data_IF_896996213908
#
_entry.id   IF_896996213908
#
_cell.length_a   1.000
_cell.length_b   1.000
_cell.length_c   1.000
_cell.angle_alpha   90.00
_cell.angle_beta   90.00
_cell.angle_gamma   90.00
#
_symmetry.space_group_name_H-M   'P 1'
#
loop_
_entity.id
_entity.type
_entity.pdbx_description
1 polymer ?
#
# COMPACT_ATOMS: atom_id res chain seq x y z
N UNK A 1 17.53 -12.75 -2.38
CA UNK A 1 18.45 -12.71 -2.03
C UNK A 1 18.73 -13.10 -0.58
N UNK A 2 18.50 -11.83 0.29
CA UNK A 2 19.14 -12.17 1.72
C UNK A 2 18.24 -13.54 2.80
N UNK A 3 17.32 -13.70 1.84
CA UNK A 3 16.44 -14.43 2.91
C UNK A 3 16.60 -15.56 1.95
N UNK A 4 16.90 -16.23 0.93
CA UNK A 4 17.31 -16.97 0.39
C UNK A 4 18.54 -17.55 0.83
N UNK A 5 19.33 -16.67 0.65
CA UNK A 5 20.73 -17.34 1.46
C UNK A 5 20.61 -17.92 3.01
N UNK A 6 20.16 -17.28 3.83
CA UNK A 6 19.41 -17.54 5.11
C UNK A 6 19.04 -18.51 4.78
N UNK A 7 17.83 -19.58 4.35
CA UNK A 7 16.96 -20.82 3.99
C UNK A 7 18.05 -21.35 3.58
N UNK A 8 18.79 -21.20 2.71
CA UNK A 8 19.85 -22.47 2.45
C UNK A 8 21.01 -22.77 3.51
N UNK A 9 21.15 -22.02 4.11
CA UNK A 9 22.36 -21.73 5.14
C UNK A 9 21.51 -22.62 6.74
N UNK A 10 20.45 -22.52 6.40
CA UNK A 10 19.45 -23.52 7.63
C UNK A 10 19.55 -25.15 6.96
N UNK A 11 19.35 -25.24 5.52
CA UNK A 11 19.01 -26.56 4.90
C UNK A 11 20.63 -27.25 4.63
N UNK A 12 21.40 -26.96 4.37
CA UNK A 12 22.66 -27.17 3.86
C UNK A 12 23.93 -26.26 3.77
N UNK A 13 23.99 -25.75 5.37
CA UNK A 13 25.13 -25.09 5.05
C UNK A 13 26.60 -25.21 4.42
N UNK A 14 27.12 -26.08 4.11
CA UNK A 14 28.52 -26.61 3.53
C UNK A 14 28.13 -26.11 2.01
N UNK A 15 26.94 -26.17 1.28
CA UNK A 15 26.52 -25.68 0.47
C UNK A 15 26.27 -24.22 -0.22
N UNK A 16 26.68 -23.40 0.77
CA UNK A 16 25.80 -22.31 0.43
C UNK A 16 27.40 -21.51 0.16
N UNK A 17 26.93 -20.45 -0.30
CA UNK A 17 28.32 -19.38 -1.04
C UNK A 17 29.04 -18.59 0.82
N UNK A 18 29.51 -18.79 1.50
CA UNK A 18 30.24 -18.60 2.42
C UNK A 18 30.89 -17.22 2.85
N UNK A 19 30.53 -16.07 1.38
CA UNK A 19 30.96 -14.92 1.31
C UNK A 19 29.76 -14.65 1.33
N UNK A 20 28.93 -14.74 0.63
CA UNK A 20 27.35 -13.94 1.15
C UNK A 20 26.80 -14.57 1.72
N UNK A 21 26.59 -15.51 2.68
CA UNK A 21 26.24 -15.84 3.44
C UNK A 21 27.14 -14.74 4.74
N UNK A 22 28.61 -14.16 4.97
CA UNK A 22 28.77 -13.85 5.78
C UNK A 22 28.55 -12.01 5.53
N UNK A 23 28.78 -11.65 4.28
CA UNK A 23 27.66 -10.34 4.17
C UNK A 23 26.45 -10.47 4.61
N UNK A 24 25.74 -10.70 4.46
CA UNK A 24 24.54 -11.16 4.69
C UNK A 24 24.21 -10.93 6.16
N UNK A 25 24.90 -12.09 7.06
CA UNK A 25 25.07 -11.68 8.37
C UNK A 25 25.47 -10.31 9.28
N UNK A 26 26.77 -9.73 8.33
CA UNK A 26 27.14 -8.68 9.08
C UNK A 26 26.54 -7.41 8.76
N UNK A 27 25.81 -7.28 7.66
CA UNK A 27 24.36 -6.28 7.97
C UNK A 27 23.44 -6.84 8.38
N UNK A 28 23.37 -7.94 9.26
CA UNK A 28 22.16 -7.80 10.53
C UNK A 28 23.58 -7.41 11.82
N UNK A 29 24.38 -7.00 11.60
CA UNK A 29 25.16 -6.64 13.22
C UNK A 29 25.78 -8.30 13.64
N UNK A 30 25.57 -9.26 12.59
CA UNK A 30 26.02 -10.27 13.57
C UNK A 30 27.54 -10.31 14.19
N UNK A 31 27.77 -10.88 15.37
CA UNK A 31 29.47 -10.76 16.10
C UNK A 31 29.92 -11.96 15.92
N UNK A 32 29.06 -13.12 15.58
CA UNK A 32 29.34 -14.40 16.00
C UNK A 32 29.77 -14.98 14.49
N UNK A 33 31.10 -15.83 14.23
CA UNK A 33 30.92 -16.81 13.02
C UNK A 33 30.48 -17.97 12.56
N UNK A 34 29.83 -17.83 11.66
CA UNK A 34 28.72 -19.06 11.29
C UNK A 34 29.50 -20.29 10.78
N UNK A 35 28.40 -21.32 11.51
CA UNK A 35 29.20 -22.83 11.42
C UNK A 35 28.28 -23.64 11.38
N UNK A 36 27.94 -24.83 10.60
CA UNK A 36 27.07 -25.75 9.95
C UNK A 36 26.24 -26.04 11.69
N UNK A 37 26.75 -26.10 12.87
CA UNK A 37 26.90 -26.54 14.38
C UNK A 37 25.84 -25.29 14.90
N UNK A 38 26.29 -24.25 14.62
CA UNK A 38 25.58 -22.81 15.29
C UNK A 38 24.69 -22.02 14.75
N UNK A 39 24.42 -22.30 12.99
CA UNK A 39 23.76 -21.27 12.14
C UNK A 39 22.46 -21.35 12.87
N UNK A 40 21.87 -22.05 13.10
CA UNK A 40 20.15 -22.09 13.70
C UNK A 40 20.03 -21.50 14.79
N UNK A 41 21.51 -21.83 16.15
CA UNK A 41 21.02 -20.50 17.48
C UNK A 41 21.09 -19.27 16.71
N UNK A 42 22.79 -19.11 15.80
CA UNK A 42 22.84 -17.62 15.49
C UNK A 42 21.28 -16.47 14.53
N UNK A 43 20.77 -17.47 14.01
CA UNK A 43 19.46 -17.06 13.45
C UNK A 43 18.57 -16.95 13.77
N UNK A 44 18.73 -17.55 15.31
CA UNK A 44 17.19 -17.32 16.09
C UNK A 44 17.66 -16.22 16.94
N UNK A 45 19.18 -16.13 17.66
CA UNK A 45 19.67 -14.68 18.43
C UNK A 45 19.33 -13.55 17.50
N UNK A 46 19.69 -13.42 15.90
CA UNK A 46 19.57 -12.48 15.68
C UNK A 46 17.78 -12.28 15.07
N UNK A 47 17.07 -13.22 15.01
CA UNK A 47 15.47 -12.68 14.84
C UNK A 47 14.57 -12.33 16.24
N UNK A 48 15.93 -12.75 17.50
CA UNK A 48 15.49 -12.15 18.30
C UNK A 48 15.71 -10.70 18.79
N UNK A 49 17.30 -10.17 18.34
CA UNK A 49 17.53 -9.31 18.40
C UNK A 49 16.74 -7.90 17.63
N UNK A 50 16.72 -8.50 15.99
CA UNK A 50 16.23 -7.45 15.28
C UNK A 50 14.41 -7.54 15.24
N UNK A 51 13.67 -8.45 15.66
CA UNK A 51 11.97 -8.44 15.98
C UNK A 51 11.88 -8.07 17.01
N UNK A 52 12.20 -7.96 18.06
CA UNK A 52 11.62 -8.56 19.44
C UNK A 52 12.81 -7.49 20.75
N UNK A 53 14.01 -7.29 20.69
CA UNK A 53 15.06 -6.52 20.99
C UNK A 53 14.50 -4.97 20.78
N UNK A 54 14.88 -4.95 19.14
CA UNK A 54 15.19 -3.18 18.38
C UNK A 54 13.63 -2.85 19.24
N UNK A 55 12.75 -3.46 18.56
CA UNK A 55 10.95 -2.67 18.65
C UNK A 55 10.54 -2.62 19.63
N UNK A 56 11.27 -3.51 21.07
CA UNK A 56 10.56 -3.21 22.31
C UNK A 56 11.50 -2.55 22.86
N UNK A 57 12.90 -1.85 22.44
CA UNK A 57 13.37 -1.18 23.00
C UNK A 57 12.60 0.25 22.31
N UNK A 58 12.07 0.52 21.05
CA UNK A 58 11.07 1.53 20.69
C UNK A 58 9.72 1.64 21.72
N UNK A 59 9.21 0.96 22.05
CA UNK A 59 8.10 0.29 22.91
C UNK A 59 8.49 0.61 24.31
N UNK A 60 9.38 0.84 24.76
CA UNK A 60 9.60 1.39 25.98
C UNK A 60 9.93 2.54 25.95
N UNK A 61 10.72 3.36 25.37
CA UNK A 61 10.30 4.69 25.03
C UNK A 61 8.70 5.13 24.70
N UNK A 62 8.31 4.72 24.26
CA UNK A 62 6.89 5.27 23.68
C UNK A 62 5.39 4.48 24.57
N UNK A 63 6.12 3.58 25.18
CA UNK A 63 4.43 3.03 26.11
C UNK A 63 3.99 4.17 26.73
N UNK A 64 4.67 5.11 27.47
CA UNK A 64 4.00 5.92 28.86
C UNK A 64 3.12 7.06 28.20
N UNK A 65 4.06 7.27 26.97
CA UNK A 65 3.33 8.38 25.62
C UNK A 65 1.85 7.76 25.34
N UNK A 66 1.80 6.15 25.00
CA UNK A 66 0.81 5.52 24.54
C UNK A 66 -0.69 4.84 25.36
N UNK A 67 0.20 4.27 26.51
CA UNK A 67 -0.39 3.80 27.53
C UNK A 67 -2.16 3.76 27.57
N UNK A 68 -2.34 5.21 27.39
CA UNK A 68 -3.41 6.40 28.23
C UNK A 68 -3.70 6.57 26.95
N UNK A 69 -3.43 6.56 25.55
CA UNK A 69 -4.32 6.72 24.44
C UNK A 69 -4.88 6.05 23.97
N UNK A 70 -4.82 5.07 23.12
CA UNK A 70 -5.72 4.09 22.81
C UNK A 70 -5.11 2.74 23.80
N UNK A 71 -6.52 2.00 23.43
CA UNK A 71 -6.46 0.05 23.93
C UNK A 71 -5.90 -0.86 22.93
N UNK A 72 -5.52 -1.63 22.66
CA UNK A 72 -4.96 -3.05 21.76
C UNK A 72 -6.08 -3.02 20.77
N UNK A 73 -7.13 -3.13 21.41
CA UNK A 73 -8.71 -3.71 21.06
C UNK A 73 -9.13 -1.97 20.06
N UNK A 74 -8.77 -0.60 20.40
CA UNK A 74 -9.55 0.20 19.87
C UNK A 74 -8.01 0.13 18.88
N UNK A 75 -7.48 -0.34 18.91
CA UNK A 75 -6.34 -0.14 17.77
C UNK A 75 -6.63 -1.51 16.63
N UNK A 76 -7.52 -2.44 17.24
CA UNK A 76 -7.42 -3.89 16.34
C UNK A 76 -8.55 -3.02 15.51
N UNK A 77 -9.83 -2.15 16.50
CA UNK A 77 -11.09 -1.81 15.56
C UNK A 77 -10.81 -0.35 14.55
N UNK A 78 -9.40 0.22 14.65
CA UNK A 78 -9.05 1.08 13.88
C UNK A 78 -8.31 0.68 12.81
N UNK A 79 -8.09 -0.92 12.46
CA UNK A 79 -7.08 -1.53 11.21
C UNK A 79 -8.37 -2.33 10.60
N UNK A 80 -9.20 -2.74 11.43
CA UNK A 80 -10.91 -3.34 10.93
C UNK A 80 -11.42 -1.96 10.03
N UNK A 81 -11.35 -0.87 10.24
CA UNK A 81 -12.02 0.06 9.71
C UNK A 81 -11.33 0.49 8.40
N UNK A 82 -9.95 0.39 8.69
CA UNK A 82 -9.09 1.13 7.99
C UNK A 82 -8.51 0.03 6.59
N UNK A 83 -9.28 -1.23 6.84
CA UNK A 83 -9.31 -2.34 5.88
C UNK A 83 -10.18 -2.13 3.98
N UNK A 84 -9.39 -2.62 3.06
CA UNK A 84 -9.53 -1.98 1.67
C UNK A 84 -10.44 -2.75 1.00
N UNK A 85 -11.98 -2.42 1.92
CA UNK A 85 -13.41 -3.59 1.52
C UNK A 85 -13.82 -2.22 0.49
N UNK A 86 -14.63 -2.51 -0.63
CA UNK A 86 -15.25 -2.59 -1.43
C UNK A 86 -15.78 -1.02 -0.47
N UNK A 87 -17.07 -1.37 0.20
CA UNK A 87 -18.57 -0.76 1.19
C UNK A 87 -17.23 0.21 1.62
N UNK A 88 -16.20 0.42 2.37
CA UNK A 88 -15.29 0.80 3.11
C UNK A 88 -14.80 2.15 2.01
N UNK A 89 -14.31 2.03 0.74
CA UNK A 89 -14.15 2.99 0.10
C UNK A 89 -15.32 3.91 -0.32
N UNK A 90 -16.76 2.98 -1.17
CA UNK A 90 -17.73 3.62 -1.31
C UNK A 90 -18.15 4.76 -0.20
N UNK A 91 -17.51 4.60 1.11
CA UNK A 91 -18.52 5.61 1.90
C UNK A 91 -17.43 6.67 2.08
N UNK A 92 -16.18 6.88 1.18
CA UNK A 92 -15.43 7.47 1.47
C UNK A 92 -15.56 8.65 0.08
N UNK A 93 -15.90 8.22 -0.98
CA UNK A 93 -16.30 8.50 -2.36
C UNK A 93 -17.31 9.93 -2.18
N UNK A 94 -17.37 11.02 -2.64
CA UNK A 94 -17.93 12.22 -2.50
C UNK A 94 -17.51 12.89 -3.89
N UNK A 95 -18.84 12.72 -4.48
CA UNK A 95 -18.93 13.43 -6.05
C UNK A 95 -19.29 14.95 -5.79
N UNK A 96 -18.40 16.01 -5.54
CA UNK A 96 -19.50 17.44 -4.97
C UNK A 96 -20.10 17.84 -5.52
N UNK A 97 -19.92 17.74 -7.25
CA UNK A 97 -21.15 18.22 -7.71
C UNK A 97 -21.47 17.64 -9.29
N UNK A 98 -22.15 16.70 -9.57
CA UNK A 98 -22.63 15.86 -10.59
C UNK A 98 -23.84 16.99 -11.46
N UNK A 99 -23.38 17.71 -12.55
CA UNK A 99 -24.10 18.83 -13.49
C UNK A 99 -24.75 18.24 -14.83
N UNK A 100 -24.05 17.15 -15.19
CA UNK A 100 -24.25 16.75 -16.81
C UNK A 100 -24.50 15.24 -16.06
N UNK A 101 -25.49 14.74 -17.17
CA UNK A 101 -25.62 12.73 -17.33
C UNK A 101 -24.67 12.64 -17.33
N UNK A 102 -23.45 12.52 -18.30
CA UNK A 102 -22.74 12.21 -18.48
C UNK A 102 -21.43 12.17 -17.37
N UNK A 103 -21.43 12.93 -16.50
CA UNK A 103 -20.69 12.99 -14.93
C UNK A 103 -21.29 11.77 -14.08
N UNK A 104 -22.78 11.92 -13.92
CA UNK A 104 -23.57 10.87 -13.34
C UNK A 104 -23.13 9.25 -13.86
N UNK A 105 -23.14 9.00 -15.22
CA UNK A 105 -22.55 8.03 -15.72
C UNK A 105 -21.07 7.58 -15.40
N UNK A 106 -20.10 8.55 -15.20
CA UNK A 106 -18.98 8.28 -15.34
C UNK A 106 -18.60 8.03 -13.62
N UNK A 107 -19.65 8.73 -12.53
CA UNK A 107 -19.62 8.59 -11.22
C UNK A 107 -20.35 6.86 -11.17
N UNK A 108 -21.09 6.67 -11.90
CA UNK A 108 -21.32 5.29 -11.81
C UNK A 108 -20.04 3.96 -12.01
N UNK A 109 -19.42 4.46 -13.20
CA UNK A 109 -18.32 3.57 -13.60
C UNK A 109 -17.37 3.77 -12.40
N UNK A 110 -16.76 4.64 -12.15
CA UNK A 110 -16.00 4.70 -10.80
C UNK A 110 -16.66 4.11 -9.55
N UNK A 111 -18.14 3.89 -9.07
CA UNK A 111 -18.71 3.17 -8.13
C UNK A 111 -18.63 1.54 -8.64
N UNK A 112 -19.02 1.51 -10.13
CA UNK A 112 -19.17 -0.38 -10.07
C UNK A 112 -17.56 -0.66 -10.27
N UNK A 113 -16.39 -0.25 -10.59
CA UNK A 113 -15.08 -0.53 -10.39
C UNK A 113 -14.37 -0.50 -9.18
N UNK A 114 -14.75 0.25 -8.04
CA UNK A 114 -14.39 -0.17 -6.53
C UNK A 114 -15.33 -1.29 -6.20
N UNK A 115 -16.47 -1.28 -6.54
CA UNK A 115 -17.03 -2.45 -5.99
C UNK A 115 -17.22 -3.53 -6.72
N UNK A 116 -16.16 -4.00 -7.73
CA UNK A 116 -15.40 -4.85 -8.07
C UNK A 116 -14.18 -5.61 -7.97
N UNK A 117 -13.81 -4.40 -7.46
CA UNK A 117 -12.15 -4.44 -6.92
C UNK A 117 -11.78 -5.54 -5.95
N UNK A 118 -11.04 -6.07 -5.97
CA UNK A 118 -10.05 -7.05 -5.11
C UNK A 118 -9.05 -6.31 -4.03
N UNK A 119 -8.72 -6.59 -2.63
CA UNK A 119 -8.12 -6.17 -2.22
C UNK A 119 -7.08 -5.55 -2.79
N UNK A 120 -5.61 -5.73 -3.85
CA UNK A 120 -5.01 -5.04 -4.18
C UNK A 120 -4.88 -4.45 -5.36
N UNK A 121 -6.26 -4.20 -6.37
CA UNK A 121 -6.86 -3.39 -7.02
C UNK A 121 -7.00 -1.75 -6.34
N UNK A 122 -8.09 -2.37 -5.10
CA UNK A 122 -8.78 -0.92 -4.33
C UNK A 122 -7.27 -0.40 -3.30
N UNK A 123 -6.45 -1.03 -2.69
CA UNK A 123 -4.90 -0.72 -2.47
C UNK A 123 -4.35 0.43 -3.02
N UNK A 124 -4.11 -0.28 -4.74
CA UNK A 124 -3.77 0.33 -5.89
C UNK A 124 -4.68 1.62 -6.00
N UNK A 125 -5.73 1.75 -6.14
CA UNK A 125 -6.60 2.73 -6.32
C UNK A 125 -6.36 4.01 -5.02
N UNK A 126 -6.48 3.15 -3.76
CA UNK A 126 -6.06 4.79 -2.73
C UNK A 126 -4.70 4.94 -2.81
N UNK A 127 -4.07 4.13 -3.28
CA UNK A 127 -2.71 4.58 -3.31
C UNK A 127 -2.43 6.12 -4.11
N UNK A 128 -2.56 5.67 -5.49
CA UNK A 128 -3.14 6.67 -6.52
C UNK A 128 -4.00 7.70 -6.20
N UNK A 129 -4.93 7.76 -5.30
CA UNK A 129 -5.89 9.03 -5.26
C UNK A 129 -5.50 9.77 -3.45
N UNK A 130 -4.89 8.99 -2.90
CA UNK A 130 -4.37 9.55 -1.85
C UNK A 130 -2.97 9.48 -0.98
N UNK A 131 -1.86 8.81 -2.28
CA UNK A 131 -0.72 8.73 -1.92
C UNK A 131 -0.69 7.70 -0.59
N UNK A 132 -1.52 6.92 -0.16
CA UNK A 132 -1.30 5.82 1.10
C UNK A 132 -2.30 4.55 0.14
N UNK A 133 -1.95 3.27 0.26
CA UNK A 133 -2.75 2.08 0.25
C UNK A 133 -3.58 1.74 1.44
N UNK A 134 -3.88 2.40 2.16
CA UNK A 134 -4.91 2.16 2.99
C UNK A 134 -5.93 3.68 3.27
N UNK A 135 -7.18 3.40 3.79
CA UNK A 135 -7.98 4.83 3.92
C UNK A 135 -7.71 5.34 5.29
N UNK A 136 -7.35 7.01 5.19
CA UNK A 136 -6.65 7.54 6.32
C UNK A 136 -7.76 8.74 6.46
N UNK A 137 -8.62 8.12 6.87
CA UNK A 137 -9.74 9.00 6.94
C UNK A 137 -10.34 10.17 6.92
N UNK A 138 -9.50 10.68 5.36
CA UNK A 138 -10.30 11.47 4.50
C UNK A 138 -11.28 10.91 3.82
N UNK A 139 -12.10 12.18 3.04
CA UNK A 139 -13.16 11.46 2.18
C UNK A 139 -12.12 11.82 0.78
N UNK A 140 -12.94 11.00 -0.52
CA UNK A 140 -12.43 10.99 -1.41
C UNK A 140 -13.11 12.56 -2.38
N UNK A 141 -12.62 13.21 -2.87
CA UNK A 141 -13.43 14.23 -3.72
C UNK A 141 -13.30 13.85 -4.95
N UNK A 142 -14.26 13.49 -6.19
CA UNK A 142 -14.52 13.60 -7.20
C UNK A 142 -14.47 14.45 -8.19
N UNK A 143 -14.18 15.19 -8.44
CA UNK A 143 -13.89 16.32 -9.93
C UNK A 143 -14.36 15.84 -11.37
N UNK A 144 -15.19 16.54 -12.20
CA UNK A 144 -15.04 16.08 -13.64
C UNK A 144 -14.24 16.87 -14.45
N UNK A 145 -14.01 16.51 -15.55
CA UNK A 145 -13.21 17.39 -16.11
C UNK A 145 -13.56 17.21 -17.79
N UNK A 146 -14.18 18.01 -18.88
CA UNK A 146 -14.03 18.08 -20.14
C UNK A 146 -12.75 17.87 -20.49
N UNK A 147 -12.55 16.95 -21.62
CA UNK A 147 -11.13 16.79 -22.27
C UNK A 147 -11.77 16.99 -23.70
N UNK A 148 -10.95 17.76 -24.21
CA UNK A 148 -10.78 18.63 -25.88
C UNK A 148 -10.50 17.24 -26.47
N UNK A 149 -9.67 16.63 -26.33
CA UNK A 149 -9.42 14.84 -27.07
C UNK A 149 -9.34 13.82 -26.30
N UNK A 150 -9.80 12.90 -27.45
CA UNK A 150 -9.43 11.61 -26.76
C UNK A 150 -8.11 10.58 -26.43
N UNK A 151 -7.62 11.62 -26.73
CA UNK A 151 -6.35 10.43 -27.04
C UNK A 151 -5.42 11.12 -25.78
N UNK A 152 -5.45 12.16 -24.83
CA UNK A 152 -5.27 13.22 -23.62
C UNK A 152 -5.97 13.01 -22.54
N UNK A 153 -6.81 11.89 -22.72
CA UNK A 153 -7.87 11.88 -21.31
C UNK A 153 -6.70 11.07 -20.76
N UNK A 154 -7.12 11.65 -19.27
CA UNK A 154 -6.36 10.32 -18.23
C UNK A 154 -6.84 11.00 -17.07
N UNK A 155 -7.38 10.28 -15.84
CA UNK A 155 -7.91 10.33 -14.47
C UNK A 155 -6.09 11.04 -13.77
N UNK A 156 -6.81 12.22 -13.39
CA UNK A 156 -5.36 12.74 -12.35
C UNK A 156 -5.99 13.17 -11.02
N UNK A 157 -4.83 12.62 -10.13
CA UNK A 157 -4.99 12.74 -8.93
C UNK A 157 -4.29 13.73 -7.92
N UNK A 158 -5.03 13.90 -7.05
CA UNK A 158 -4.17 15.09 -6.32
C UNK A 158 -3.93 14.83 -4.91
N UNK A 159 -3.08 14.08 -4.49
CA UNK A 159 -3.01 13.06 -3.33
C UNK A 159 -2.80 13.98 -2.04
N UNK A 160 -2.44 14.87 -1.69
CA UNK A 160 -2.77 16.11 -0.88
C UNK A 160 -3.63 16.48 -1.00
N UNK A 161 -4.88 16.47 -1.49
CA UNK A 161 -6.13 16.99 -1.19
C UNK A 161 -7.16 15.78 -1.05
N UNK A 162 -6.63 14.73 -1.62
CA UNK A 162 -7.39 13.43 -1.30
C UNK A 162 -8.91 13.75 -2.54
N UNK A 163 -7.95 14.07 -3.87
CA UNK A 163 -9.02 14.49 -4.87
C UNK A 163 -8.82 13.83 -6.27
N UNK A 164 -9.71 13.38 -7.32
CA UNK A 164 -9.40 12.85 -8.54
C UNK A 164 -10.40 13.71 -9.86
N UNK A 165 -9.82 14.05 -10.27
CA UNK A 165 -10.16 14.85 -11.89
C UNK A 165 -10.64 13.53 -12.86
N UNK A 166 -11.85 13.23 -13.13
CA UNK A 166 -11.85 12.41 -13.94
C UNK A 166 -12.56 12.91 -15.19
N UNK A 167 -12.39 12.83 -16.30
CA UNK A 167 -12.71 13.08 -17.81
C UNK A 167 -14.22 12.29 -17.68
N UNK A 168 -15.33 13.09 -18.65
CA UNK A 168 -16.37 12.76 -18.62
C UNK A 168 -17.32 12.08 -19.55
N UNK A 169 -16.38 12.03 -20.29
CA UNK A 169 -16.57 11.69 -22.16
C UNK A 169 -16.44 10.17 -22.42
N UNK A 170 -16.41 9.06 -21.35
CA UNK A 170 -16.54 7.95 -21.78
C UNK A 170 -17.61 7.48 -22.45
N UNK A 171 -17.17 6.33 -23.57
CA UNK A 171 -17.79 5.66 -24.27
C UNK A 171 -18.71 4.79 -23.31
N UNK A 172 -17.98 3.80 -22.37
CA UNK A 172 -18.95 2.82 -22.22
C UNK A 172 -17.74 2.86 -20.57
N UNK A 173 -17.95 1.75 -19.47
CA UNK A 173 -17.68 1.08 -18.63
C UNK A 173 -16.67 0.51 -18.99
N UNK A 174 -16.00 -0.16 -20.67
CA UNK A 174 -15.24 -1.52 -20.32
C UNK A 174 -13.96 -0.14 -20.45
N UNK A 175 -14.38 0.75 -21.18
CA UNK A 175 -13.20 2.01 -21.59
C UNK A 175 -12.82 2.72 -20.25
N UNK A 176 -13.53 3.23 -19.36
CA UNK A 176 -13.12 3.35 -17.79
C UNK A 176 -12.33 2.84 -18.09
N UNK A 177 -12.90 1.17 -17.44
CA UNK A 177 -11.93 0.58 -16.29
C UNK A 177 -10.44 -0.22 -17.24
N UNK A 178 -11.18 0.16 -18.39
CA UNK A 178 -9.72 -0.58 -19.29
C UNK A 178 -8.04 0.49 -18.77
N UNK A 179 -8.68 1.70 -19.37
CA UNK A 179 -7.73 3.01 -19.20
C UNK A 179 -7.59 3.06 -17.45
N UNK A 180 -8.16 3.04 -16.57
CA UNK A 180 -7.89 3.20 -15.02
C UNK A 180 -7.26 2.36 -14.32
N UNK A 181 -7.40 0.84 -14.95
CA UNK A 181 -6.83 -0.25 -14.40
C UNK A 181 -5.10 -0.25 -15.27
N UNK A 182 -4.69 0.23 -16.25
CA UNK A 182 -3.58 0.45 -17.07
C UNK A 182 -2.72 1.50 -16.27
N UNK A 183 -3.56 3.20 -16.03
CA UNK A 183 -2.82 3.44 -15.23
C UNK A 183 -2.35 3.04 -13.66
N UNK A 184 -3.34 2.33 -12.93
CA UNK A 184 -3.15 1.91 -12.23
C UNK A 184 -1.81 0.75 -12.13
N UNK A 185 -1.41 0.47 -13.10
CA UNK A 185 -0.89 -0.79 -13.43
C UNK A 185 0.28 -0.07 -13.39
N UNK A 186 0.67 0.84 -14.31
CA UNK A 186 1.79 1.39 -14.76
C UNK A 186 2.90 1.62 -13.87
N UNK A 187 2.26 1.71 -13.01
CA UNK A 187 3.33 2.17 -11.17
C UNK A 187 4.33 3.55 -11.89
N UNK A 188 4.09 4.48 -12.97
CA UNK A 188 3.91 5.50 -13.43
C UNK A 188 3.10 6.81 -13.21
N UNK A 189 3.15 7.28 -11.99
CA UNK A 189 1.71 8.52 -11.96
C UNK A 189 2.61 9.43 -11.68
N UNK A 190 2.00 10.49 -12.61
CA UNK A 190 1.93 11.77 -13.49
C UNK A 190 1.41 12.24 -11.89
N UNK A 191 2.27 12.43 -10.94
CA UNK A 191 1.70 13.63 -9.98
C UNK A 191 2.71 15.26 -10.51
N UNK A 192 1.34 15.73 -11.01
CA UNK A 192 0.98 17.16 -11.07
C UNK A 192 1.57 17.64 -9.56
N UNK A 193 2.78 18.08 -9.33
CA UNK A 193 3.00 19.06 -8.41
C UNK A 193 2.94 20.64 -8.47
N UNK A 194 1.71 20.89 -8.05
CA UNK A 194 1.46 22.30 -7.87
C UNK A 194 2.00 23.08 -6.86
#
# INVERSE_FOLDING_TARGET
MDSEIISAALQNFNEVDYSELHECLDSLDCKWQPKEENIEKLIKDLAHKEIVQKPMFIINHWHSILENIISSKQLEEIYDRQKNLPKNIMNILDSDEIKQEAQKITAGYLKGFVREGDEKLLSNFLRYVTGANIIIGKRITVSFVETTDLFSRTPVAHTCNCSIALPYNYESYLDFRNEFQSILNSNIWVMDII
#
